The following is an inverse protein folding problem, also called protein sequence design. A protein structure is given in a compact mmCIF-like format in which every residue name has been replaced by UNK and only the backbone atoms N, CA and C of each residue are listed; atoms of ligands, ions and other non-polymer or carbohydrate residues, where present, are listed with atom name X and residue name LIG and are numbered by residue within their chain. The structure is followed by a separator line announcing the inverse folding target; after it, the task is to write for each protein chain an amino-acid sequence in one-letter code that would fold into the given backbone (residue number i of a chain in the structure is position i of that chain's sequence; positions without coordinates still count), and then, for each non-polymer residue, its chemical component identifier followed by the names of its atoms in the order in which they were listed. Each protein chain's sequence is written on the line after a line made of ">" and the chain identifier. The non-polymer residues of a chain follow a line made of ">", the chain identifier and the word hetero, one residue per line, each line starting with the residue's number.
data_IF_540128724998
#
_entry.id   IF_540128724998
#
_cell.length_a   1.000
_cell.length_b   1.000
_cell.length_c   1.000
_cell.angle_alpha   90.00
_cell.angle_beta   90.00
_cell.angle_gamma   90.00
#
_symmetry.space_group_name_H-M   'P 1'
#
loop_
_entity.id
_entity.type
_entity.pdbx_description
1 polymer ?
#
# COMPACT_ATOMS: atom_id res chain seq x y z
N UNK A 1 31.68 0.03 22.72
CA UNK A 1 31.38 -0.29 21.71
C UNK A 1 30.75 1.27 20.75
N UNK A 2 31.15 1.25 19.58
CA UNK A 2 30.78 2.60 18.83
C UNK A 2 29.86 2.65 18.38
N UNK A 3 28.33 3.92 18.22
CA UNK A 3 27.36 4.18 18.48
C UNK A 3 27.24 4.37 16.54
N UNK A 4 26.08 2.99 15.73
CA UNK A 4 25.55 3.22 14.31
C UNK A 4 24.90 4.94 14.81
N UNK A 5 24.59 5.56 13.58
CA UNK A 5 23.88 6.98 13.94
C UNK A 5 22.57 6.46 14.37
N UNK A 6 21.43 6.90 15.02
CA UNK A 6 20.36 6.37 15.78
C UNK A 6 19.33 7.01 15.14
N UNK A 7 19.66 8.03 14.12
CA UNK A 7 18.64 8.80 13.63
C UNK A 7 19.56 9.16 12.24
N UNK A 8 18.69 8.78 10.79
CA UNK A 8 18.99 8.34 9.90
C UNK A 8 18.28 9.25 8.38
N UNK A 9 18.57 9.71 7.44
CA UNK A 9 17.65 10.20 6.61
C UNK A 9 16.83 9.39 5.53
N UNK A 10 15.55 9.83 5.43
CA UNK A 10 14.65 8.85 4.62
C UNK A 10 14.11 9.24 3.37
N UNK A 11 14.07 8.47 2.84
CA UNK A 11 12.86 8.69 1.04
C UNK A 11 11.98 8.09 0.72
N UNK A 12 11.17 8.83 -0.51
CA UNK A 12 10.27 8.15 -0.72
C UNK A 12 8.75 7.34 -0.31
N UNK A 13 8.50 8.20 0.95
CA UNK A 13 7.30 7.79 1.51
C UNK A 13 6.08 8.97 1.51
N UNK A 14 5.14 8.54 1.90
CA UNK A 14 3.86 9.34 1.16
C UNK A 14 3.20 9.78 2.56
N UNK A 15 3.69 8.83 3.91
CA UNK A 15 2.74 8.77 5.46
C UNK A 15 3.79 8.77 6.02
N UNK A 16 3.92 9.24 7.67
CA UNK A 16 4.46 8.76 8.47
C UNK A 16 4.19 6.79 8.97
N UNK A 17 4.74 6.13 9.04
CA UNK A 17 4.73 5.26 9.89
C UNK A 17 5.66 4.37 10.03
N UNK A 18 5.34 3.21 11.18
CA UNK A 18 6.39 2.68 12.30
C UNK A 18 6.91 1.28 11.01
N UNK A 19 8.17 1.13 10.67
CA UNK A 19 8.73 0.36 9.86
C UNK A 19 9.15 -1.13 10.82
N UNK A 20 8.99 -1.91 10.40
CA UNK A 20 10.34 -3.02 10.71
C UNK A 20 11.76 -3.48 10.17
N UNK A 21 12.42 -3.39 11.22
CA UNK A 21 13.54 -3.00 10.70
C UNK A 21 14.50 -4.65 10.71
N UNK A 22 15.48 -4.92 10.11
CA UNK A 22 16.32 -6.16 10.11
C UNK A 22 17.23 -6.13 9.69
N UNK A 23 18.64 -6.40 10.70
CA UNK A 23 19.95 -6.24 10.24
C UNK A 23 20.33 -7.54 9.68
N UNK A 24 21.20 -7.60 8.81
CA UNK A 24 21.66 -8.76 7.97
C UNK A 24 22.91 -9.27 9.12
N UNK A 25 22.67 -10.42 9.38
CA UNK A 25 23.92 -11.38 10.27
C UNK A 25 25.45 -10.98 9.79
N UNK A 26 26.00 -10.01 11.00
CA UNK A 26 27.51 -9.69 10.88
C UNK A 26 28.03 -10.33 9.84
N UNK A 27 28.56 -12.06 10.19
CA UNK A 27 29.58 -12.30 9.61
C UNK A 27 28.76 -13.04 8.04
N UNK A 28 27.74 -12.52 7.39
CA UNK A 28 26.92 -13.17 6.20
C UNK A 28 27.96 -11.88 4.83
N UNK A 29 28.52 -12.80 3.92
CA UNK A 29 29.06 -11.90 3.01
C UNK A 29 27.86 -11.25 1.92
N UNK A 30 26.58 -11.57 1.85
CA UNK A 30 25.54 -11.36 1.18
C UNK A 30 24.55 -10.79 1.90
N UNK A 31 23.41 -10.21 1.40
CA UNK A 31 22.52 -10.08 2.60
C UNK A 31 21.26 -11.12 3.00
N UNK A 32 21.13 -12.22 3.64
CA UNK A 32 20.30 -13.24 3.58
C UNK A 32 19.38 -13.14 5.00
N UNK A 33 18.08 -13.26 5.47
CA UNK A 33 16.95 -12.75 6.04
C UNK A 33 16.49 -14.40 6.22
N UNK A 34 17.37 -15.93 5.83
CA UNK A 34 17.01 -16.71 5.95
C UNK A 34 16.57 -17.26 7.54
N UNK A 35 17.26 -16.27 8.37
CA UNK A 35 17.14 -17.11 9.79
C UNK A 35 16.31 -16.11 10.37
N UNK A 36 15.94 -15.19 9.92
CA UNK A 36 14.99 -14.24 11.21
C UNK A 36 13.59 -14.74 10.79
N UNK A 37 12.32 -14.95 12.44
CA UNK A 37 11.62 -15.30 12.44
C UNK A 37 10.76 -14.19 12.53
N UNK A 38 11.09 -12.71 13.27
CA UNK A 38 10.27 -11.60 13.58
C UNK A 38 11.72 -10.46 13.31
N UNK A 39 10.94 -9.39 13.44
CA UNK A 39 12.13 -8.01 12.98
C UNK A 39 12.51 -7.99 14.12
N UNK A 40 13.75 -7.13 14.01
CA UNK A 40 15.05 -7.14 14.80
C UNK A 40 14.62 -5.84 15.85
N UNK A 41 14.29 -4.73 15.21
CA UNK A 41 13.61 -3.64 16.06
C UNK A 41 12.85 -2.62 14.53
N UNK A 42 12.46 -1.52 15.74
CA UNK A 42 11.40 -0.85 14.78
C UNK A 42 12.13 0.40 14.45
N UNK A 43 11.78 1.48 13.00
CA UNK A 43 11.74 2.50 12.76
C UNK A 43 10.88 3.07 13.10
N UNK A 44 11.19 4.49 13.75
CA UNK A 44 10.27 5.33 14.21
C UNK A 44 10.78 6.80 13.10
N UNK A 45 9.55 7.34 12.83
CA UNK A 45 9.75 8.37 11.26
C UNK A 45 9.09 9.95 11.96
N UNK A 46 10.04 9.87 11.61
CA UNK A 46 9.87 11.75 12.35
C UNK A 46 8.86 12.51 11.76
N UNK A 47 7.58 13.44 12.23
CA UNK A 47 6.76 14.17 11.68
C UNK A 47 6.67 14.34 10.12
N UNK A 48 7.89 14.92 9.71
CA UNK A 48 8.17 15.75 8.84
C UNK A 48 8.71 14.52 7.55
N UNK A 49 8.48 13.39 7.85
CA UNK A 49 9.16 12.43 6.81
C UNK A 49 10.51 12.06 6.30
N UNK A 50 11.41 12.84 6.87
CA UNK A 50 12.26 12.39 6.32
C UNK A 50 14.06 12.20 7.14
N UNK A 51 13.62 11.70 8.17
CA UNK A 51 14.52 10.96 9.47
C UNK A 51 13.61 9.45 9.62
N UNK A 52 14.39 8.73 9.84
CA UNK A 52 13.71 7.69 10.70
C UNK A 52 15.10 7.41 12.14
N UNK A 53 14.50 7.00 13.10
CA UNK A 53 15.12 6.63 14.55
C UNK A 53 14.89 5.34 14.74
N UNK A 54 16.16 4.76 14.97
CA UNK A 54 15.75 3.42 15.64
C UNK A 54 15.18 3.02 17.16
N UNK A 55 14.27 2.23 17.30
CA UNK A 55 13.59 2.39 18.67
C UNK A 55 14.41 1.68 19.57
N UNK A 56 15.57 1.22 18.85
CA UNK A 56 17.00 0.79 20.25
C UNK A 56 18.31 0.85 19.55
N UNK A 57 19.23 1.32 20.24
CA UNK A 57 20.03 1.55 19.64
C UNK A 57 20.87 0.81 19.40
N UNK A 58 21.42 1.08 17.86
CA UNK A 58 22.47 -0.40 17.50
C UNK A 58 24.25 0.31 17.60
N UNK A 59 25.26 -0.69 17.49
CA UNK A 59 26.46 -0.87 17.74
C UNK A 59 26.84 -1.35 16.14
N UNK A 60 27.85 -1.11 15.49
CA UNK A 60 29.12 -1.91 15.13
C UNK A 60 29.61 -2.54 15.89
N UNK A 61 30.12 -3.67 15.01
CA UNK A 61 30.34 -5.22 15.15
C UNK A 61 32.46 -5.03 16.07
N UNK A 62 32.45 -5.20 16.69
CA UNK A 62 34.12 -4.72 17.69
C UNK A 62 35.17 -5.46 16.36
N UNK A 63 34.68 -6.43 15.91
CA UNK A 63 35.62 -7.25 14.24
C UNK A 63 35.67 -6.36 13.28
N UNK A 64 35.22 -5.37 13.48
CA UNK A 64 34.77 -4.28 11.87
C UNK A 64 33.51 -5.18 10.87
N UNK A 65 33.40 -5.84 11.39
CA UNK A 65 32.05 -6.12 10.27
C UNK A 65 31.02 -5.33 9.90
N UNK A 66 30.73 -5.18 8.86
CA UNK A 66 29.64 -4.10 8.43
C UNK A 66 28.39 -4.78 8.81
N UNK A 67 27.89 -3.41 8.87
CA UNK A 67 26.48 -3.43 9.63
C UNK A 67 25.95 -2.95 8.17
N UNK A 68 24.39 -3.85 8.27
CA UNK A 68 23.55 -3.69 7.06
C UNK A 68 22.15 -3.93 7.37
N UNK A 69 21.61 -3.11 7.07
CA UNK A 69 19.74 -2.52 7.20
C UNK A 69 18.69 -2.82 6.29
N UNK A 70 17.65 -3.57 6.57
CA UNK A 70 16.58 -3.11 5.72
C UNK A 70 15.10 -3.22 6.34
N UNK A 71 13.98 -2.45 6.23
CA UNK A 71 13.48 -1.73 6.54
C UNK A 71 11.80 -2.46 5.38
N UNK A 72 10.99 -2.74 6.26
CA UNK A 72 9.66 -2.71 5.34
C UNK A 72 8.24 -2.66 6.29
N UNK A 73 7.42 -2.15 6.08
CA UNK A 73 5.94 -2.42 6.91
C UNK A 73 4.80 -2.53 5.55
N UNK A 74 3.51 -3.52 6.24
CA UNK A 74 3.53 -3.54 7.45
C UNK A 74 4.17 -4.30 8.62
N UNK A 75 3.64 -4.87 9.31
CA UNK A 75 4.68 -5.93 10.56
C UNK A 75 3.84 -7.01 9.67
N UNK A 76 4.55 -7.93 9.89
CA UNK A 76 4.06 -9.16 8.87
C UNK A 76 3.50 -10.13 9.72
N UNK A 77 2.50 -10.90 9.24
CA UNK A 77 1.63 -12.21 9.83
C UNK A 77 2.75 -12.88 10.29
N UNK A 78 3.63 -13.59 9.33
CA UNK A 78 4.96 -14.14 9.84
C UNK A 78 6.19 -13.74 8.90
N UNK A 79 7.34 -14.25 9.32
CA UNK A 79 8.35 -13.89 8.87
C UNK A 79 9.81 -15.10 8.94
N UNK A 80 9.41 -15.85 7.78
CA UNK A 80 9.97 -17.38 7.54
C UNK A 80 10.69 -17.28 6.18
N UNK A 81 12.06 -17.62 6.33
CA UNK A 81 12.92 -17.95 5.08
C UNK A 81 13.49 -16.53 4.55
N UNK A 82 13.33 -15.64 4.87
CA UNK A 82 13.54 -13.99 4.36
C UNK A 82 12.39 -13.75 3.38
N UNK A 83 11.04 -14.28 4.10
CA UNK A 83 9.76 -13.93 3.40
C UNK A 83 8.90 -13.44 4.54
N UNK A 84 8.32 -12.16 4.08
CA UNK A 84 7.16 -11.25 4.83
C UNK A 84 6.47 -11.12 4.33
N UNK A 85 5.09 -12.14 5.22
CA UNK A 85 3.81 -12.93 5.18
C UNK A 85 2.94 -11.48 5.41
N UNK A 86 1.63 -10.93 4.44
CA UNK A 86 0.93 -10.10 5.12
C UNK A 86 -0.89 -10.65 4.54
N UNK A 87 -1.83 -10.30 5.53
CA UNK A 87 -3.06 -10.25 5.11
C UNK A 87 -3.50 -8.83 5.48
N UNK A 88 -3.56 -8.45 4.27
CA UNK A 88 -4.35 -6.81 3.98
C UNK A 88 -5.40 -6.65 4.19
N UNK A 89 -6.21 -5.70 4.46
CA UNK A 89 -7.30 -5.37 4.04
C UNK A 89 -7.74 -3.98 3.95
N UNK A 90 -6.58 -3.36 3.15
CA UNK A 90 -6.98 -2.92 2.01
C UNK A 90 -6.97 -1.55 2.35
N UNK A 91 -6.80 -1.25 4.23
CA UNK A 91 -6.32 0.33 4.53
C UNK A 91 -4.67 0.57 4.79
N UNK A 92 -3.58 0.07 4.50
CA UNK A 92 -2.45 -0.36 4.65
C UNK A 92 -1.73 -0.61 3.12
N UNK A 93 -0.35 -0.12 3.15
CA UNK A 93 0.46 -0.02 1.80
C UNK A 93 1.19 -1.22 2.41
N UNK A 94 2.01 -2.11 1.73
CA UNK A 94 3.75 -2.35 1.66
C UNK A 94 4.63 -1.87 1.01
N UNK A 95 5.24 -0.99 1.94
CA UNK A 95 6.28 -0.50 1.72
C UNK A 95 7.75 -1.27 2.21
N UNK A 96 8.54 -1.18 1.57
CA UNK A 96 9.78 -1.67 1.22
C UNK A 96 11.61 -0.86 0.95
N UNK A 97 12.40 -0.85 1.48
CA UNK A 97 13.76 0.14 1.35
C UNK A 97 14.57 -1.38 1.35
N UNK A 98 15.54 -1.24 0.40
CA UNK A 98 16.68 -2.35 -0.26
C UNK A 98 17.24 -2.14 1.07
N UNK A 99 18.52 -3.38 1.56
CA UNK A 99 19.39 -3.34 2.16
C UNK A 99 20.31 -1.98 2.39
N UNK A 100 20.06 -1.42 3.04
CA UNK A 100 21.50 -0.05 3.48
C UNK A 100 22.26 -0.33 4.17
N UNK A 101 23.73 -0.23 3.55
CA UNK A 101 24.66 0.08 4.42
C UNK A 101 25.17 0.89 5.47
N UNK A 102 25.86 0.74 6.66
CA UNK A 102 25.84 1.77 7.45
C UNK A 102 27.63 1.66 7.84
N UNK A 103 28.17 1.27 7.45
CA UNK A 103 29.62 1.07 7.31
C UNK A 103 29.70 -0.13 8.05
N UNK A 104 31.17 0.25 8.64
CA UNK A 104 31.89 -0.54 9.45
C UNK A 104 32.11 0.58 10.69
N UNK A 105 33.24 -0.44 12.06
CA UNK A 105 33.65 0.44 13.10
C UNK A 105 34.46 1.30 12.51
N UNK A 106 35.43 1.32 11.78
CA UNK A 106 36.19 2.14 10.92
C UNK A 106 36.25 3.06 10.13
N UNK A 107 35.50 2.71 9.78
CA UNK A 107 34.60 3.51 8.28
C UNK A 107 32.87 3.56 8.20
N UNK A 108 32.51 4.03 9.09
CA UNK A 108 31.32 4.65 9.08
C UNK A 108 30.71 5.16 8.03
N UNK A 109 29.41 4.94 7.33
CA UNK A 109 28.94 5.55 5.98
C UNK A 109 28.21 6.52 6.58
N UNK A 110 28.34 7.67 6.09
CA UNK A 110 28.10 9.17 6.34
C UNK A 110 26.63 9.14 5.34
N UNK A 111 26.53 8.06 4.26
CA UNK A 111 25.11 8.66 3.83
C UNK A 111 24.10 7.55 3.45
N UNK A 112 24.61 7.02 5.42
CA UNK A 112 23.41 5.46 5.47
C UNK A 112 22.13 6.51 6.00
N UNK A 113 21.28 5.79 5.13
CA UNK A 113 19.99 6.37 5.18
C UNK A 113 18.91 5.40 4.43
N UNK A 114 17.59 5.23 4.48
CA UNK A 114 16.71 4.58 3.51
C UNK A 114 15.55 5.00 2.37
N UNK A 115 15.86 4.09 1.24
CA UNK A 115 15.12 4.73 0.47
C UNK A 115 13.77 3.78 -0.37
N UNK A 116 12.57 4.19 -0.06
CA UNK A 116 11.23 3.19 0.24
C UNK A 116 11.06 3.26 -1.24
N UNK A 117 10.34 2.03 -1.20
CA UNK A 117 8.83 2.05 -2.37
C UNK A 117 8.23 1.10 -1.83
N UNK A 118 7.12 1.53 -3.23
CA UNK A 118 5.81 1.57 -2.50
C UNK A 118 5.45 0.58 -3.20
N UNK A 119 4.95 -1.00 -2.73
CA UNK A 119 4.69 -2.26 -3.22
C UNK A 119 3.10 -2.67 -3.45
N UNK A 120 2.20 -1.39 -3.43
CA UNK A 120 1.14 -1.45 -4.08
C UNK A 120 0.54 -0.21 -4.80
N UNK A 121 -0.42 -0.07 -5.32
CA UNK A 121 -1.44 0.93 -5.71
C UNK A 121 -2.69 1.32 -5.05
N UNK A 122 -2.52 2.52 -4.99
CA UNK A 122 -4.22 2.88 -4.04
C UNK A 122 -5.14 3.80 -5.40
N UNK A 123 -5.94 3.14 -4.86
CA UNK A 123 -7.15 4.08 -5.74
C UNK A 123 -8.34 4.58 -4.70
N UNK A 124 -8.60 5.42 -5.57
CA UNK A 124 -9.42 6.40 -5.15
C UNK A 124 -10.64 6.71 -5.75
N UNK A 125 -11.73 6.34 -5.20
CA UNK A 125 -13.49 5.60 -6.41
C UNK A 125 -14.52 7.13 -5.82
N UNK A 126 -14.69 7.53 -6.99
CA UNK A 126 -15.91 8.81 -7.07
C UNK A 126 -16.66 7.93 -7.95
N UNK A 127 -18.09 8.24 -7.27
CA UNK A 127 -19.17 7.46 -8.22
C UNK A 127 -20.09 8.95 -7.96
N UNK A 128 -20.42 8.94 -9.70
CA UNK A 128 -21.40 9.83 -10.24
C UNK A 128 -22.61 9.47 -11.21
N UNK A 129 -23.93 9.94 -11.01
CA UNK A 129 -25.20 9.94 -11.48
C UNK A 129 -25.31 10.65 -13.36
N UNK A 130 -25.26 10.45 -14.16
CA UNK A 130 -24.84 10.58 -16.03
C UNK A 130 -26.30 11.49 -16.10
N UNK A 131 -27.60 11.53 -15.17
CA UNK A 131 -28.64 12.09 -15.12
C UNK A 131 -29.13 12.17 -13.90
N UNK A 132 -30.17 13.09 -13.83
CA UNK A 132 -30.58 14.25 -12.35
C UNK A 132 -31.54 12.54 -11.83
N UNK A 133 -31.45 13.04 -10.60
CA UNK A 133 -32.55 11.78 -9.86
C UNK A 133 -33.95 12.21 -10.12
N UNK A 134 -35.07 11.68 -10.98
CA UNK A 134 -36.44 12.11 -10.43
C UNK A 134 -36.76 11.41 -8.57
N UNK A 135 -37.52 12.34 -8.35
CA UNK A 135 -37.11 12.10 -6.92
C UNK A 135 -37.93 10.66 -6.63
N UNK A 136 -38.55 9.98 -7.41
CA UNK A 136 -38.47 8.55 -7.44
C UNK A 136 -37.79 7.68 -7.32
N UNK A 137 -36.76 7.79 -7.82
CA UNK A 137 -35.36 7.51 -8.33
C UNK A 137 -34.06 7.21 -6.93
N UNK A 138 -34.60 7.15 -5.76
CA UNK A 138 -33.33 7.20 -4.81
C UNK A 138 -32.69 5.57 -5.06
N UNK A 139 -31.31 6.23 -5.51
CA UNK A 139 -30.04 5.28 -5.59
C UNK A 139 -29.41 4.87 -4.67
N UNK A 140 -29.39 4.33 -3.74
CA UNK A 140 -28.31 4.29 -2.68
C UNK A 140 -26.62 3.50 -2.95
N UNK A 141 -25.72 3.66 -2.83
CA UNK A 141 -24.67 2.73 -3.36
C UNK A 141 -24.20 2.11 -1.67
N UNK A 142 -24.79 0.35 -1.53
CA UNK A 142 -24.50 -0.06 -0.27
C UNK A 142 -23.07 -0.62 0.10
N UNK A 143 -22.40 -0.70 -0.72
CA UNK A 143 -20.90 -1.14 -0.89
C UNK A 143 -20.11 -0.45 -2.10
N UNK A 144 -19.06 -0.23 -2.08
CA UNK A 144 -17.60 -0.15 -2.68
C UNK A 144 -16.72 -1.04 -2.60
N UNK A 145 -16.37 -1.80 -3.40
CA UNK A 145 -15.04 -2.65 -2.94
C UNK A 145 -14.29 -2.98 -4.01
N UNK A 146 -13.53 -3.50 -4.02
CA UNK A 146 -12.59 -4.03 -5.21
C UNK A 146 -12.14 -5.53 -4.84
N UNK A 147 -12.24 -6.01 -5.73
CA UNK A 147 -11.74 -7.90 -5.93
C UNK A 147 -10.58 -7.73 -6.49
N UNK A 148 -9.18 -8.37 -5.21
CA UNK A 148 -8.29 -8.29 -5.50
C UNK A 148 -7.39 -9.54 -4.90
N UNK A 149 -5.80 -9.82 -4.85
CA UNK A 149 -5.15 -10.16 -3.40
C UNK A 149 -5.11 -9.82 -2.19
N UNK A 150 -5.29 -10.14 -1.53
CA UNK A 150 -5.04 -9.56 0.07
C UNK A 150 -4.12 -10.51 0.88
N UNK A 151 -3.56 -11.59 0.49
CA UNK A 151 -2.54 -11.89 0.74
C UNK A 151 -1.07 -11.99 0.25
N UNK A 152 -0.28 -11.35 0.70
CA UNK A 152 0.85 -10.81 -0.03
C UNK A 152 2.15 -11.42 0.22
N UNK A 153 3.00 -11.73 -0.38
CA UNK A 153 4.40 -12.30 0.32
C UNK A 153 5.34 -11.32 -0.57
N UNK A 154 6.21 -10.34 0.13
CA UNK A 154 7.52 -9.85 0.39
C UNK A 154 9.00 -10.76 0.53
N UNK A 155 9.51 -10.57 -0.84
CA UNK A 155 10.93 -11.47 -0.95
C UNK A 155 11.89 -10.47 -0.26
N UNK A 156 12.65 -10.77 1.02
CA UNK A 156 13.51 -9.50 1.92
C UNK A 156 14.75 -9.71 1.10
N UNK A 157 15.32 -10.86 1.00
CA UNK A 157 16.94 -11.43 0.42
C UNK A 157 17.04 -12.24 -0.56
N UNK A 158 18.00 -11.70 -1.26
CA UNK A 158 18.66 -12.92 -2.71
C UNK A 158 17.97 -11.86 -3.60
N UNK A 159 17.84 -13.00 -5.00
CA UNK A 159 17.44 -12.13 -6.60
C UNK A 159 16.40 -11.48 -6.49
N UNK A 160 15.52 -11.62 -5.99
CA UNK A 160 14.09 -11.40 -5.63
C UNK A 160 13.74 -10.45 -4.71
N UNK A 161 14.95 -9.94 -3.86
CA UNK A 161 14.57 -9.23 -3.27
C UNK A 161 13.57 -7.84 -3.51
N UNK A 162 12.67 -7.31 -2.63
CA UNK A 162 12.04 -6.38 -2.94
C UNK A 162 10.53 -6.86 -3.82
N UNK A 163 10.69 -7.82 -4.38
CA UNK A 163 9.38 -7.96 -5.33
C UNK A 163 8.17 -8.64 -4.21
N UNK A 164 7.23 -8.19 -4.52
CA UNK A 164 5.78 -9.02 -3.97
C UNK A 164 5.00 -9.86 -4.56
N UNK A 165 4.63 -11.03 -4.33
CA UNK A 165 4.28 -12.26 -4.72
C UNK A 165 2.94 -12.44 -4.22
N UNK A 166 1.68 -13.26 -4.82
CA UNK A 166 0.62 -14.11 -4.35
C UNK A 166 1.08 -15.36 -3.76
N UNK A 167 0.69 -15.85 -3.12
CA UNK A 167 0.71 -17.28 -2.46
C UNK A 167 0.18 -18.09 -3.39
N UNK A 168 0.81 -19.12 -3.48
CA UNK A 168 0.24 -20.41 -4.38
C UNK A 168 -1.70 -20.77 -3.88
N UNK A 169 -1.92 -20.40 -2.52
CA UNK A 169 -3.01 -20.52 -1.79
C UNK A 169 -4.30 -19.71 -2.00
N UNK A 170 -3.69 -18.23 -2.75
CA UNK A 170 -4.59 -16.97 -1.91
C UNK A 170 -5.45 -17.44 -2.96
N UNK A 171 -6.52 -16.44 -2.44
CA UNK A 171 -7.81 -16.45 -3.31
C UNK A 171 -8.01 -14.43 -3.28
N UNK A 172 -8.79 -14.24 -4.27
CA UNK A 172 -8.71 -12.75 -4.40
C UNK A 172 -10.42 -12.71 -3.17
N UNK A 173 -10.38 -11.60 -2.50
CA UNK A 173 -10.79 -10.78 -1.18
C UNK A 173 -11.66 -9.72 -2.17
N UNK A 174 -13.16 -9.53 -1.48
CA UNK A 174 -13.11 -8.21 -2.01
C UNK A 174 -13.13 -6.61 -0.45
N UNK A 175 -12.14 -6.55 -0.88
CA UNK A 175 -11.58 -5.18 0.25
C UNK A 175 -12.45 -3.53 -0.37
N UNK A 176 -12.93 -3.70 0.80
CA UNK A 176 -13.62 -2.21 0.84
C UNK A 176 -12.91 -1.17 0.68
N UNK A 177 -13.19 0.18 -0.37
CA UNK A 177 -12.78 0.98 0.22
C UNK A 177 -13.03 1.81 1.22
N UNK A 178 -12.34 3.18 1.65
CA UNK A 178 -12.37 3.78 3.76
C UNK A 178 -12.44 5.11 3.09
N UNK A 179 -13.19 5.92 3.63
CA UNK A 179 -12.69 7.62 4.32
C UNK A 179 -11.35 7.57 4.83
N UNK A 180 -11.19 8.66 4.77
CA UNK A 180 -10.07 9.62 5.03
C UNK A 180 -9.72 9.09 6.50
N UNK A 181 -10.83 8.65 7.51
CA UNK A 181 -10.96 8.18 8.60
C UNK A 181 -11.27 7.07 9.33
N UNK A 182 -11.00 5.76 8.48
CA UNK A 182 -11.02 4.57 7.80
C UNK A 182 -12.52 4.00 8.22
N UNK A 183 -13.72 4.80 7.69
CA UNK A 183 -14.86 3.92 7.73
C UNK A 183 -15.64 3.36 6.11
N UNK A 184 -15.96 2.07 6.42
CA UNK A 184 -15.90 1.54 5.08
C UNK A 184 -17.37 2.29 4.17
N UNK A 185 -17.00 2.09 3.01
CA UNK A 185 -17.95 3.04 2.07
C UNK A 185 -19.50 2.24 2.16
N UNK A 186 -20.21 2.70 2.59
CA UNK A 186 -22.11 2.55 2.35
C UNK A 186 -22.27 3.45 2.63
N UNK A 187 -24.27 3.37 2.04
CA UNK A 187 -25.58 3.77 2.28
C UNK A 187 -24.79 5.34 2.10
N UNK A 188 -24.29 5.93 0.45
CA UNK A 188 -23.91 6.80 0.03
C UNK A 188 -24.90 6.83 -0.80
N UNK A 189 -25.62 8.05 -0.77
CA UNK A 189 -27.19 8.48 -1.92
C UNK A 189 -26.39 8.77 -2.80
N UNK A 190 -26.09 8.39 -4.02
CA UNK A 190 -26.12 8.81 -5.43
C UNK A 190 -26.39 10.02 -5.78
N UNK A 191 -25.79 11.03 -6.67
CA UNK A 191 -26.70 12.18 -7.22
C UNK A 191 -25.87 12.52 -8.53
N UNK A 192 -25.88 13.21 -9.25
CA UNK A 192 -24.41 14.43 -10.34
C UNK A 192 -24.00 14.41 -9.75
N UNK A 193 -23.46 15.02 -8.75
CA UNK A 193 -22.09 16.10 -7.87
C UNK A 193 -21.65 14.13 -7.30
N UNK A 194 -20.25 13.93 -8.01
CA UNK A 194 -19.27 12.98 -7.89
C UNK A 194 -19.39 12.95 -6.08
N UNK A 195 -19.57 11.69 -5.61
CA UNK A 195 -19.69 11.44 -4.05
C UNK A 195 -18.53 10.63 -4.24
N UNK A 196 -18.03 10.97 -3.00
CA UNK A 196 -16.81 10.53 -2.70
C UNK A 196 -17.01 8.54 -1.95
N UNK A 197 -16.57 8.08 -2.67
CA UNK A 197 -17.01 6.42 -2.11
C UNK A 197 -15.36 5.88 -1.34
N UNK A 198 -13.87 7.05 -0.94
CA UNK A 198 -13.41 6.77 -0.19
C UNK A 198 -11.93 5.80 -1.12
N UNK A 199 -11.01 4.98 -0.41
CA UNK A 199 -9.68 4.78 -1.16
C UNK A 199 -9.50 3.62 -0.29
N UNK A 200 -8.59 2.87 -1.82
CA UNK A 200 -8.21 1.20 -0.99
C UNK A 200 -7.15 1.05 -1.54
N UNK A 201 -6.03 -0.01 -0.70
CA UNK A 201 -4.56 -0.07 -1.14
C UNK A 201 -4.86 -1.66 -1.99
N UNK A 202 -4.57 -1.77 -3.18
CA UNK A 202 -4.68 -3.16 -3.73
C UNK A 202 -3.49 -3.54 -4.37
N UNK A 203 -3.81 -4.94 -5.06
CA UNK A 203 -2.55 -5.32 -5.62
C UNK A 203 -2.12 -5.27 -7.38
N UNK A 204 -0.75 -4.82 -7.40
CA UNK A 204 -0.66 -4.08 -8.79
C UNK A 204 -0.58 -5.12 -9.86
N UNK A 205 -0.34 -6.26 -9.34
CA UNK A 205 0.14 -7.45 -10.39
C UNK A 205 -1.06 -8.25 -11.51
N UNK A 206 -2.42 -7.53 -11.47
CA UNK A 206 -3.23 -7.83 -12.29
C UNK A 206 -4.32 -6.82 -12.49
N UNK A 207 -5.43 -6.76 -13.23
CA UNK A 207 -6.31 -5.99 -13.30
C UNK A 207 -7.73 -6.11 -12.65
N UNK A 208 -7.45 -5.40 -11.55
CA UNK A 208 -8.74 -4.82 -10.61
C UNK A 208 -9.78 -5.07 -11.02
N UNK A 209 -10.91 -5.39 -10.21
CA UNK A 209 -12.38 -5.27 -10.38
C UNK A 209 -12.85 -4.60 -8.72
N UNK A 210 -13.41 -3.80 -9.70
CA UNK A 210 -14.30 -3.06 -8.87
C UNK A 210 -15.75 -3.25 -8.63
N UNK A 211 -16.52 -3.30 -7.19
CA UNK A 211 -17.48 -4.25 -7.28
C UNK A 211 -18.53 -3.09 -6.94
N UNK A 212 -19.55 -2.47 -6.86
CA UNK A 212 -20.14 -1.58 -6.47
C UNK A 212 -21.70 -2.50 -6.60
N UNK A 213 -21.93 -2.55 -4.96
CA UNK A 213 -23.35 -2.68 -5.14
C UNK A 213 -24.06 -1.81 -4.63
N UNK A 214 -25.84 -2.19 -5.59
CA UNK A 214 -26.57 -0.33 -5.48
C UNK A 214 -28.05 -0.88 -4.81
N UNK A 215 -28.41 -0.66 -4.61
CA UNK A 215 -30.11 -0.44 -4.22
C UNK A 215 -30.65 0.57 -5.09
N UNK A 216 -31.65 0.08 -6.01
CA UNK A 216 -32.08 0.93 -6.88
C UNK A 216 -33.84 0.65 -6.15
N UNK A 217 -34.75 1.14 -7.47
CA UNK A 217 -36.24 1.42 -6.97
C UNK A 217 -36.55 -0.30 -7.31
N UNK A 218 -36.06 -0.84 -7.99
CA UNK A 218 -36.60 -2.62 -8.40
C UNK A 218 -36.01 -3.60 -7.74
N UNK A 219 -34.93 -2.80 -6.38
CA UNK A 219 -34.10 -3.67 -5.22
C UNK A 219 -32.84 -3.69 -5.94
N UNK A 220 -32.13 -5.13 -5.13
CA UNK A 220 -30.42 -4.78 -5.46
C UNK A 220 -29.85 -5.10 -6.28
N UNK A 221 -28.96 -4.72 -7.15
CA UNK A 221 -28.12 -5.35 -7.95
C UNK A 221 -26.63 -5.20 -7.74
N UNK A 222 -25.61 -5.53 -8.38
CA UNK A 222 -24.01 -5.84 -7.95
C UNK A 222 -23.54 -5.34 -9.79
N UNK A 223 -23.11 -4.56 -10.05
CA UNK A 223 -22.05 -4.08 -10.64
C UNK A 223 -20.42 -4.26 -10.61
N UNK A 224 -19.72 -4.85 -11.68
CA UNK A 224 -18.50 -5.09 -11.80
C UNK A 224 -17.61 -4.35 -12.81
N UNK A 225 -16.55 -3.63 -12.63
CA UNK A 225 -15.70 -3.10 -13.71
C UNK A 225 -14.86 -3.28 -13.56
N UNK A 226 -14.02 -4.03 -14.50
CA UNK A 226 -13.12 -4.10 -14.65
C UNK A 226 -12.06 -3.03 -15.22
N UNK A 227 -10.58 -2.84 -13.94
CA UNK A 227 -9.83 -1.45 -14.20
C UNK A 227 -9.02 -1.97 -15.19
N UNK A 228 -7.76 -0.75 -15.78
CA UNK A 228 -6.59 -1.35 -16.16
C UNK A 228 -5.47 -1.51 -15.14
N UNK A 229 -4.25 -2.79 -15.47
CA UNK A 229 -3.14 -2.86 -15.22
C UNK A 229 -2.30 -1.62 -14.29
N UNK A 230 -2.62 -1.87 -12.74
CA UNK A 230 -2.13 -0.54 -11.99
C UNK A 230 -0.34 -0.56 -12.05
N UNK A 231 0.44 0.15 -12.07
CA UNK A 231 2.09 0.60 -11.49
C UNK A 231 1.94 0.76 -10.00
N UNK A 232 2.89 -0.06 -9.29
CA UNK A 232 3.06 -0.44 -7.75
C UNK A 232 3.95 1.31 -7.15
N UNK A 233 3.20 1.61 -6.61
CA UNK A 233 3.64 2.68 -5.90
C UNK A 233 2.65 4.01 -6.24
N UNK A 234 2.19 3.97 -7.65
CA UNK A 234 0.89 5.14 -7.86
C UNK A 234 -0.09 5.04 -7.38
N UNK A 235 -1.12 6.35 -7.41
CA UNK A 235 -1.93 6.72 -6.83
C UNK A 235 -3.07 6.48 -7.99
N UNK A 236 -4.38 6.42 -7.94
CA UNK A 236 -5.03 6.22 -9.16
C UNK A 236 -6.45 7.01 -8.94
N UNK A 237 -7.35 8.00 -9.59
CA UNK A 237 -8.78 8.45 -9.22
C UNK A 237 -9.51 7.47 -10.53
N UNK A 238 -10.55 6.75 -9.31
CA UNK A 238 -11.15 5.82 -10.41
C UNK A 238 -12.88 6.94 -10.51
N UNK A 239 -12.86 7.04 -12.00
CA UNK A 239 -14.42 7.70 -11.87
C UNK A 239 -15.07 7.00 -12.32
N UNK A 240 -16.64 6.44 -11.90
CA UNK A 240 -17.65 6.05 -12.08
C UNK A 240 -18.72 6.81 -12.51
N UNK A 241 -19.13 6.71 -13.76
CA UNK A 241 -20.58 7.40 -14.03
C UNK A 241 -21.54 6.33 -14.70
N UNK A 242 -22.48 6.46 -13.76
CA UNK A 242 -23.66 5.56 -13.59
C UNK A 242 -24.71 6.08 -14.85
N UNK A 243 -25.17 5.38 -15.84
CA UNK A 243 -26.24 5.95 -16.90
C UNK A 243 -27.60 4.50 -16.06
N UNK A 244 -28.54 4.80 -15.33
CA UNK A 244 -29.17 4.24 -14.00
C UNK A 244 -30.34 3.84 -15.12
N UNK A 245 -30.85 4.59 -16.07
CA UNK A 245 -32.01 4.60 -16.95
C UNK A 245 -31.52 2.73 -18.23
N UNK A 246 -30.37 2.90 -18.39
CA UNK A 246 -29.69 1.60 -19.21
C UNK A 246 -29.03 0.59 -18.37
N UNK A 247 -28.85 1.08 -16.42
CA UNK A 247 -27.73 0.09 -16.43
C UNK A 247 -26.75 0.05 -16.44
N UNK A 248 -25.92 0.95 -17.39
CA UNK A 248 -24.56 1.21 -17.47
C UNK A 248 -23.76 1.93 -16.61
N UNK A 249 -22.58 1.38 -16.58
CA UNK A 249 -21.12 1.77 -15.60
C UNK A 249 -20.38 1.93 -16.26
N UNK A 250 -19.58 2.72 -16.52
CA UNK A 250 -18.08 3.53 -17.14
C UNK A 250 -17.65 3.79 -15.92
N UNK A 251 -15.96 3.29 -16.12
CA UNK A 251 -15.14 3.69 -15.16
C UNK A 251 -14.15 4.17 -15.86
N UNK A 252 -13.82 5.21 -16.08
CA UNK A 252 -12.01 5.85 -16.10
C UNK A 252 -10.87 5.62 -14.77
N UNK A 253 -9.86 5.58 -15.59
CA UNK A 253 -8.76 5.46 -14.25
C UNK A 253 -7.71 6.67 -14.88
N UNK A 254 -7.50 7.68 -14.09
CA UNK A 254 -6.07 8.18 -14.25
C UNK A 254 -4.93 8.57 -13.17
N UNK A 255 -3.63 8.93 -12.97
CA UNK A 255 -2.77 9.60 -12.14
C UNK A 255 -3.64 10.53 -10.82
N UNK A 256 -3.71 10.39 -9.87
CA UNK A 256 -3.94 10.62 -8.61
C UNK A 256 -2.81 11.43 -8.13
N UNK A 257 -3.40 13.09 -8.45
CA UNK A 257 -2.43 14.34 -8.13
C UNK A 257 -2.99 14.80 -7.05
N UNK A 258 -2.42 14.77 -5.70
CA UNK A 258 -2.99 15.29 -4.70
C UNK A 258 -3.26 17.10 -4.89
N UNK A 259 -4.05 17.34 -5.11
CA UNK A 259 -4.58 19.11 -5.17
C UNK A 259 -4.89 19.16 -6.58
N UNK A 260 -4.98 19.38 -7.63
CA UNK A 260 -6.10 19.02 -8.27
C UNK A 260 -7.34 18.46 -8.79
N UNK A 261 -8.84 19.63 -9.18
CA UNK A 261 -9.50 18.45 -9.59
C UNK A 261 -9.52 18.37 -11.39
N UNK A 262 -8.30 17.12 -11.31
CA UNK A 262 -8.40 17.15 -12.98
C UNK A 262 -9.51 16.64 -13.88
N UNK A 263 -9.79 18.00 -14.77
CA UNK A 263 -10.53 18.00 -15.81
C UNK A 263 -9.53 16.54 -16.83
N UNK A 264 -10.18 15.24 -17.39
CA UNK A 264 -9.40 14.49 -18.03
C UNK A 264 -9.68 15.47 -19.68
N UNK A 265 -8.27 15.85 -19.98
CA UNK A 265 -8.45 15.80 -21.76
C UNK A 265 -8.70 14.50 -22.45
N UNK A 266 -9.74 14.62 -23.33
CA UNK A 266 -10.04 13.52 -24.18
C UNK A 266 -8.69 12.77 -25.06
#
# INVERSE_FOLDING_TARGET
>A
MDLIAPTVPVTGLKKPVEFQVLRVPDHFTKADFSTHRKPDFKGIISPDKNMVTASEIQYFDPDNLPARFLCFYPEPDTLINGVASFTLDGSQDVIYSPVAYAGTLYAPNPDFGFSFNHQLSRLNVTVTLSQDKDVTEDMVLLSAEVLTYNKLQLQLGGPLAGQLNVPGDAKKVLLPLRDDIGRIAGNIHLSKKPEDCGSVYVYPGENPVLVLKIQGKTGTFTRELSLPLLTPGKEYRVEVTADVQNVLFKASLSDWVQGEPGEAQL
#
